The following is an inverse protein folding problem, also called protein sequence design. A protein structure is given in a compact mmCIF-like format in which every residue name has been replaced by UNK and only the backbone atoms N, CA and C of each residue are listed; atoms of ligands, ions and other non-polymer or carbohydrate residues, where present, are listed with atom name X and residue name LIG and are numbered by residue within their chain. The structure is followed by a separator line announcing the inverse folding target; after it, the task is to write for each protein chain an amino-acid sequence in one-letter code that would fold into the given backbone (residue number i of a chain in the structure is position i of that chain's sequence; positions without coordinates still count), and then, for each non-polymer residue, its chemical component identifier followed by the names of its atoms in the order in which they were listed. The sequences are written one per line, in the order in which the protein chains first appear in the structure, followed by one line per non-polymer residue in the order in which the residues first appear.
data_IF_788131918830
#
_entry.id   IF_788131918830
#
_cell.length_a   1.000
_cell.length_b   1.000
_cell.length_c   1.000
_cell.angle_alpha   90.00
_cell.angle_beta   90.00
_cell.angle_gamma   90.00
#
_symmetry.space_group_name_H-M   'P 1'
#
loop_
_entity.id
_entity.type
_entity.pdbx_description
1 polymer ?
#
# COMPACT_ATOMS: atom_id res chain seq x y z
N UNK A 1 -10.33 16.35 11.42
CA UNK A 1 -10.92 15.53 10.50
C UNK A 1 -9.29 15.69 10.00
N UNK A 2 -8.36 14.48 9.13
CA UNK A 2 -7.57 14.40 9.13
C UNK A 2 -7.03 14.22 7.12
N UNK A 3 -7.09 14.61 6.49
CA UNK A 3 -7.37 13.96 5.10
C UNK A 3 -5.53 14.30 4.26
N UNK A 4 -5.57 13.17 3.78
CA UNK A 4 -4.25 12.84 2.96
C UNK A 4 -4.72 12.12 2.05
N UNK A 5 -3.66 12.55 0.60
CA UNK A 5 -3.70 11.67 -0.67
C UNK A 5 -2.23 11.30 -1.21
N UNK A 6 -2.58 10.02 -1.35
CA UNK A 6 -1.34 9.16 -1.87
C UNK A 6 -1.48 9.32 -3.38
N UNK A 7 -0.61 8.12 -4.10
CA UNK A 7 -0.56 8.27 -5.45
C UNK A 7 -1.72 7.44 -6.02
N UNK A 8 -2.31 6.17 -4.86
CA UNK A 8 -3.51 5.46 -5.73
C UNK A 8 -4.36 5.55 -4.53
N UNK A 9 -4.33 6.47 -3.73
CA UNK A 9 -5.17 6.44 -2.80
C UNK A 9 -5.96 7.72 -1.72
N UNK A 10 -6.91 7.95 -1.61
CA UNK A 10 -7.21 9.35 -0.53
C UNK A 10 -7.82 8.36 1.00
N UNK A 11 -7.24 9.45 2.11
CA UNK A 11 -7.47 8.78 2.88
C UNK A 11 -8.06 9.72 3.61
N UNK A 12 -9.00 9.48 4.75
CA UNK A 12 -9.89 10.26 5.82
C UNK A 12 -9.44 9.59 7.27
N UNK A 13 -8.78 10.34 7.88
CA UNK A 13 -8.85 9.82 9.33
C UNK A 13 -9.83 10.39 9.86
N UNK A 14 -10.25 9.76 10.81
CA UNK A 14 -11.49 10.02 11.69
C UNK A 14 -10.68 9.75 13.37
N UNK A 15 -9.79 10.67 14.00
CA UNK A 15 -9.58 10.57 15.82
C UNK A 15 -10.44 10.28 16.59
N UNK A 16 -12.16 10.98 16.21
CA UNK A 16 -12.78 10.60 17.40
C UNK A 16 -13.32 8.71 16.98
N UNK A 17 -13.11 7.95 15.78
CA UNK A 17 -13.26 6.81 15.76
C UNK A 17 -12.41 5.79 16.05
N UNK A 18 -11.05 6.57 15.92
CA UNK A 18 -9.46 5.83 15.80
C UNK A 18 -9.94 4.79 14.65
N UNK A 19 -10.36 5.62 13.12
CA UNK A 19 -11.07 4.70 12.05
C UNK A 19 -10.13 5.98 10.57
N UNK A 20 -9.68 4.89 9.71
CA UNK A 20 -9.08 5.96 8.67
C UNK A 20 -9.84 5.00 7.84
N UNK A 21 -10.37 5.71 6.71
CA UNK A 21 -11.86 5.63 5.36
C UNK A 21 -10.70 5.38 4.26
N UNK A 22 -9.98 4.72 3.49
CA UNK A 22 -8.99 4.97 2.30
C UNK A 22 -10.07 4.65 0.80
N UNK A 23 -9.93 5.49 -0.02
CA UNK A 23 -11.01 5.66 -1.11
C UNK A 23 -9.56 5.20 -2.19
N UNK A 24 -10.43 4.33 -3.33
CA UNK A 24 -9.22 4.49 -4.13
C UNK A 24 -9.23 5.80 -5.39
N UNK A 25 -8.04 6.32 -5.70
CA UNK A 25 -8.05 7.18 -6.81
C UNK A 25 -8.24 6.74 -7.74
N UNK A 26 -9.36 6.65 -9.09
CA UNK A 26 -9.75 6.10 -10.29
C UNK A 26 -9.19 7.17 -11.55
N UNK A 27 -8.94 6.94 -12.01
CA UNK A 27 -8.19 7.72 -13.24
C UNK A 27 -8.99 7.40 -15.20
N UNK A 28 -10.16 7.25 -15.32
CA UNK A 28 -10.81 6.81 -16.23
C UNK A 28 -10.63 7.89 -17.32
N UNK A 29 -10.36 9.24 -16.98
CA UNK A 29 -10.44 9.96 -17.98
C UNK A 29 -8.49 9.89 -19.00
N UNK A 30 -7.81 9.40 -18.19
CA UNK A 30 -6.37 9.09 -18.71
C UNK A 30 -6.63 7.88 -19.04
N UNK A 31 -6.75 6.60 -18.68
CA UNK A 31 -7.45 5.62 -19.21
C UNK A 31 -8.21 5.96 -20.61
N UNK A 32 -8.86 6.36 -20.51
CA UNK A 32 -9.68 6.72 -21.72
C UNK A 32 -8.67 7.65 -23.31
N UNK A 33 -8.41 8.30 -22.70
CA UNK A 33 -7.48 9.24 -23.56
C UNK A 33 -6.16 8.39 -24.06
N UNK A 34 -5.79 7.64 -23.33
CA UNK A 34 -4.34 7.14 -23.69
C UNK A 34 -4.95 5.46 -24.75
N UNK A 35 -6.06 5.32 -24.79
CA UNK A 35 -7.14 4.02 -25.31
C UNK A 35 -7.40 5.07 -26.91
N UNK A 36 -7.52 6.22 -26.88
CA UNK A 36 -8.30 7.24 -27.93
C UNK A 36 -7.01 7.15 -28.66
N UNK A 37 -5.90 7.55 -27.87
CA UNK A 37 -4.37 8.22 -28.60
C UNK A 37 -4.44 7.03 -29.63
N UNK A 38 -3.95 5.62 -29.05
CA UNK A 38 -3.70 4.30 -29.56
C UNK A 38 -4.93 3.65 -31.06
N UNK A 39 -6.09 3.98 -30.57
CA UNK A 39 -6.82 4.07 -31.41
C UNK A 39 -6.37 4.75 -33.04
N UNK A 40 -6.16 5.86 -32.36
CA UNK A 40 -6.05 7.38 -33.79
C UNK A 40 -4.78 6.76 -34.44
N UNK A 41 -3.61 6.14 -33.53
CA UNK A 41 -1.89 6.07 -34.17
C UNK A 41 -2.27 4.46 -34.74
N UNK A 42 -3.83 3.93 -34.65
CA UNK A 42 -3.85 2.78 -35.65
C UNK A 42 -3.25 1.10 -34.64
N UNK A 43 -2.60 1.71 -33.09
CA UNK A 43 -1.82 0.59 -32.63
C UNK A 43 -2.76 -0.35 -31.81
N UNK A 44 -3.25 -1.24 -32.50
CA UNK A 44 -3.78 -1.91 -31.75
C UNK A 44 -3.90 -3.12 -31.40
N UNK A 45 -1.92 -3.45 -31.24
CA UNK A 45 -1.67 -4.48 -30.70
C UNK A 45 -1.28 -3.96 -29.51
N UNK A 46 -0.67 -2.31 -28.62
CA UNK A 46 -0.79 -1.96 -27.64
C UNK A 46 -1.24 -1.94 -27.12
N UNK A 47 -3.25 -1.50 -27.71
CA UNK A 47 -4.22 -1.17 -27.31
C UNK A 47 -4.78 -2.81 -26.52
N UNK A 48 -4.71 -4.01 -27.34
CA UNK A 48 -4.89 -5.40 -26.53
C UNK A 48 -4.16 -5.18 -25.65
N UNK A 49 -2.71 -5.07 -25.66
CA UNK A 49 -1.60 -5.76 -24.56
C UNK A 49 -2.58 -4.51 -23.08
N UNK A 50 -2.68 -3.27 -23.54
CA UNK A 50 -3.10 -2.56 -22.48
C UNK A 50 -3.91 -2.95 -21.41
N UNK A 51 -4.96 -3.62 -22.30
CA UNK A 51 -6.45 -4.14 -21.76
C UNK A 51 -6.10 -5.72 -21.14
N UNK A 52 -5.10 -6.48 -21.84
CA UNK A 52 -5.28 -8.10 -21.42
C UNK A 52 -3.85 -7.74 -20.53
N UNK A 53 -3.15 -6.82 -20.33
CA UNK A 53 -1.78 -7.58 -19.70
C UNK A 53 -1.83 -6.30 -18.45
N UNK A 54 -1.26 -6.91 -17.26
CA UNK A 54 -0.88 -6.05 -16.09
C UNK A 54 0.61 -5.46 -16.38
N UNK A 55 0.53 -4.32 -17.07
CA UNK A 55 2.18 -3.80 -17.74
C UNK A 55 1.90 -2.73 -16.27
N UNK A 56 2.36 -3.15 -15.46
CA UNK A 56 2.76 -2.56 -14.00
C UNK A 56 4.13 -1.84 -13.99
N UNK A 57 4.79 -1.48 -15.26
CA UNK A 57 6.24 -1.07 -15.23
C UNK A 57 5.98 0.41 -14.60
N UNK A 58 7.12 0.74 -13.60
CA UNK A 58 7.39 2.23 -12.93
C UNK A 58 6.57 3.51 -13.36
N UNK A 59 6.73 3.13 -14.74
CA UNK A 59 6.90 4.47 -15.97
C UNK A 59 5.90 4.56 -16.94
N UNK A 60 5.22 3.57 -16.89
CA UNK A 60 3.86 2.56 -17.77
C UNK A 60 3.22 2.01 -16.96
N UNK A 61 1.63 2.99 -16.46
CA UNK A 61 0.35 2.09 -15.94
C UNK A 61 -0.08 1.94 -17.41
N UNK A 62 -0.13 0.47 -17.57
CA UNK A 62 -1.50 0.21 -17.99
C UNK A 62 -2.89 0.32 -18.10
N UNK A 63 -3.89 0.07 -18.59
CA UNK A 63 -5.54 0.44 -18.82
C UNK A 63 -5.75 -0.11 -17.52
N UNK A 64 -5.62 -1.45 -16.91
CA UNK A 64 -5.94 -2.12 -15.52
C UNK A 64 -5.32 -1.20 -14.24
N UNK A 65 -3.98 -0.45 -14.37
CA UNK A 65 -3.64 -0.16 -13.37
C UNK A 65 -4.06 1.25 -13.04
N UNK A 66 -4.90 1.96 -14.19
CA UNK A 66 -5.38 3.09 -14.25
C UNK A 66 -6.63 2.80 -13.86
N UNK A 67 -7.49 1.71 -14.06
CA UNK A 67 -9.16 1.74 -14.13
C UNK A 67 -9.17 0.69 -12.52
N UNK A 68 -8.17 0.05 -12.26
CA UNK A 68 -8.61 -0.98 -11.20
C UNK A 68 -6.97 -1.02 -10.10
N UNK A 69 -6.21 -0.38 -10.55
CA UNK A 69 -4.98 -0.77 -9.85
C UNK A 69 -5.37 0.26 -8.42
N UNK A 70 -5.93 0.68 -8.11
CA UNK A 70 -6.04 1.31 -6.77
C UNK A 70 -6.55 0.48 -5.90
N UNK A 71 -7.80 -0.16 -6.65
CA UNK A 71 -9.21 -0.73 -5.75
C UNK A 71 -8.76 -2.26 -5.64
N UNK A 72 -7.90 -3.05 -6.54
CA UNK A 72 -6.88 -4.18 -6.57
C UNK A 72 -6.04 -3.70 -5.19
N UNK A 73 -5.36 -3.30 -5.15
CA UNK A 73 -4.28 -2.26 -3.43
C UNK A 73 -5.40 -2.94 -2.52
N UNK A 74 -6.17 -2.11 -2.44
CA UNK A 74 -7.46 -2.35 -1.20
C UNK A 74 -7.83 -3.49 -1.03
N UNK A 75 -7.97 -3.76 -2.08
CA UNK A 75 -8.79 -5.70 -1.96
C UNK A 75 -7.87 -6.45 -1.24
N UNK A 76 -6.05 -6.05 -1.73
CA UNK A 76 -5.18 -7.22 -1.21
C UNK A 76 -4.89 -6.71 0.27
N UNK A 77 -4.86 -5.81 0.47
CA UNK A 77 -4.56 -5.43 1.78
C UNK A 77 -5.41 -6.24 2.81
N UNK A 78 -6.77 -5.63 2.52
CA UNK A 78 -7.97 -6.75 3.06
C UNK A 78 -7.91 -8.30 3.06
N UNK A 79 -7.79 -8.52 2.15
CA UNK A 79 -7.38 -9.91 1.99
C UNK A 79 -6.63 -10.43 2.82
N UNK A 80 -5.39 -10.10 2.50
CA UNK A 80 -3.91 -10.49 3.42
C UNK A 80 -4.03 -10.08 4.97
N UNK A 81 -5.13 -8.92 5.42
CA UNK A 81 -5.06 -9.24 7.09
C UNK A 81 -5.87 -9.93 7.08
N UNK A 82 -7.40 -10.30 6.95
CA UNK A 82 -8.13 -11.69 6.99
C UNK A 82 -7.36 -12.59 6.99
N UNK A 83 -6.85 -13.38 5.87
CA UNK A 83 -6.32 -14.41 6.10
C UNK A 83 -5.22 -14.71 6.96
N UNK A 84 -4.30 -13.70 6.83
CA UNK A 84 -3.33 -14.37 8.26
C UNK A 84 -3.16 -13.21 9.32
N UNK A 85 -3.98 -12.79 9.72
CA UNK A 85 -4.04 -11.80 11.04
C UNK A 85 -2.74 -11.53 11.89
N UNK A 86 -1.47 -11.27 10.91
CA UNK A 86 -0.38 -11.11 11.57
C UNK A 86 -0.10 -9.99 12.43
N UNK A 87 0.10 -10.02 13.55
CA UNK A 87 0.51 -9.05 14.80
C UNK A 87 0.92 -7.44 14.18
N UNK A 88 1.98 -7.98 13.34
CA UNK A 88 2.73 -6.64 12.45
C UNK A 88 1.70 -5.55 11.48
N UNK A 89 0.64 -6.18 11.19
CA UNK A 89 -0.31 -5.56 9.95
C UNK A 89 -1.29 -4.27 11.49
N UNK A 90 -1.53 -2.93 10.40
CA UNK A 90 -2.19 -2.51 11.53
C UNK A 90 -3.62 -3.03 10.67
N UNK A 91 -5.21 -3.35 11.52
CA UNK A 91 -6.26 -3.99 10.95
C UNK A 91 -6.70 -3.33 9.62
N UNK A 92 -7.35 -4.31 9.07
CA UNK A 92 -8.08 -3.30 7.58
C UNK A 92 -9.86 -4.32 8.39
N UNK A 93 -10.46 -3.44 8.34
CA UNK A 93 -11.39 -3.94 9.81
C UNK A 93 -12.60 -4.44 8.40
N UNK A 94 -12.77 -3.87 7.07
CA UNK A 94 -13.23 -4.03 6.27
C UNK A 94 -13.24 -3.22 4.62
N UNK A 95 -13.82 -4.14 3.28
CA UNK A 95 -13.41 -3.81 2.35
C UNK A 95 -15.10 -3.79 1.53
N UNK A 96 -14.92 -2.69 0.91
CA UNK A 96 -16.23 -2.83 -0.13
C UNK A 96 -15.46 -2.78 -1.51
N UNK A 97 -15.38 -4.12 -1.99
CA UNK A 97 -14.48 -5.12 -2.70
C UNK A 97 -13.63 -3.76 -3.51
N UNK A 98 -13.09 -3.15 -2.83
CA UNK A 98 -11.71 -2.18 -2.76
C UNK A 98 -11.82 -1.26 -3.11
N UNK A 99 -13.17 -0.39 -3.16
CA UNK A 99 -13.76 1.11 -3.28
C UNK A 99 -14.07 2.10 -2.07
N UNK A 100 -13.83 1.27 -1.22
CA UNK A 100 -13.54 1.79 0.54
C UNK A 100 -12.63 0.53 1.11
N UNK A 101 -11.66 0.95 1.78
CA UNK A 101 -11.52 0.03 3.22
C UNK A 101 -11.76 0.91 3.76
N UNK A 102 -11.77 0.02 5.40
CA UNK A 102 -11.74 1.18 6.70
C UNK A 102 -11.08 0.31 7.56
N UNK A 103 -9.92 0.82 7.73
CA UNK A 103 -8.94 0.67 8.92
C UNK A 103 -8.62 1.28 10.15
N UNK A 104 -7.86 0.78 11.38
CA UNK A 104 -7.57 0.99 12.21
C UNK A 104 -6.94 2.37 12.25
N UNK A 105 -7.14 3.29 12.96
CA UNK A 105 -5.96 4.36 12.74
C UNK A 105 -5.02 4.28 14.14
N UNK A 106 -4.12 4.81 13.94
CA UNK A 106 -2.66 4.44 14.90
C UNK A 106 -2.34 5.86 14.93
N UNK A 107 -1.20 6.06 16.02
CA UNK A 107 -0.06 7.11 15.89
C UNK A 107 0.81 7.18 15.05
N UNK A 108 1.03 8.31 14.07
CA UNK A 108 2.10 8.35 13.23
C UNK A 108 3.26 7.98 13.79
N UNK A 109 4.22 7.08 13.08
CA UNK A 109 5.63 6.52 12.92
C UNK A 109 6.36 8.14 12.91
N UNK A 110 6.95 8.35 13.92
CA UNK A 110 7.86 9.65 13.71
C UNK A 110 9.80 9.11 14.14
N UNK A 111 9.86 7.61 13.39
CA UNK A 111 11.40 7.49 12.87
C UNK A 111 11.67 8.23 11.76
N UNK A 112 12.88 8.92 12.14
CA UNK A 112 13.38 9.58 10.52
C UNK A 112 13.49 7.85 9.40
N UNK A 113 13.33 8.42 8.37
CA UNK A 113 13.32 7.25 7.10
C UNK A 113 14.46 6.32 6.46
N UNK A 114 16.05 7.33 7.22
CA UNK A 114 17.10 6.95 7.43
C UNK A 114 16.99 5.68 7.95
N UNK A 115 17.18 5.92 9.52
CA UNK A 115 16.78 5.10 10.45
C UNK A 115 16.15 4.11 10.71
N UNK A 116 15.02 4.07 10.09
CA UNK A 116 14.26 3.04 9.76
C UNK A 116 14.72 2.07 9.02
N UNK A 117 14.98 2.69 7.60
CA UNK A 117 15.29 1.72 6.69
C UNK A 117 16.55 1.02 7.08
N UNK A 118 17.34 1.71 7.80
CA UNK A 118 18.78 1.25 8.09
C UNK A 118 18.45 -0.47 9.30
N UNK A 119 17.58 -0.09 9.88
CA UNK A 119 17.15 -0.97 11.04
C UNK A 119 16.32 -2.27 10.47
N UNK A 120 15.42 -1.72 9.21
CA UNK A 120 14.57 -2.64 8.55
C UNK A 120 15.61 -3.91 7.75
N UNK A 121 16.84 -3.03 7.26
CA UNK A 121 17.61 -3.74 6.65
C UNK A 121 18.51 -4.88 7.56
N UNK A 122 18.72 -4.34 8.67
CA UNK A 122 19.62 -5.17 9.84
C UNK A 122 18.56 -6.51 10.02
N UNK A 123 17.12 -6.29 9.63
CA UNK A 123 16.39 -7.30 10.45
C UNK A 123 15.81 -8.10 9.59
N UNK A 124 15.27 -7.57 8.46
CA UNK A 124 15.05 -8.18 6.94
C UNK A 124 15.98 -8.41 5.77
N UNK A 125 16.90 -7.65 5.28
CA UNK A 125 17.86 -7.81 4.70
C UNK A 125 17.64 -7.42 3.40
N UNK A 126 17.80 -7.73 2.39
CA UNK A 126 17.79 -6.77 0.86
C UNK A 126 16.49 -7.41 0.86
N UNK A 127 15.58 -8.32 1.27
CA UNK A 127 13.75 -8.36 1.27
C UNK A 127 13.43 -6.83 1.29
N UNK A 128 13.48 -5.53 1.85
CA UNK A 128 13.49 -4.23 2.13
C UNK A 128 13.46 -3.86 0.76
N UNK A 129 14.28 -4.51 -0.52
CA UNK A 129 14.36 -3.64 -1.38
C UNK A 129 13.64 -3.93 -3.20
N UNK A 130 12.64 -5.12 -2.69
CA UNK A 130 12.02 -5.62 -3.23
C UNK A 130 10.53 -4.58 -3.36
N UNK A 131 10.77 -3.79 -2.55
CA UNK A 131 8.97 -3.00 -2.72
C UNK A 131 9.84 -1.87 -1.76
N UNK A 132 10.69 -0.68 -2.38
CA UNK A 132 11.27 0.11 -1.43
C UNK A 132 10.04 1.68 -0.62
N UNK A 133 9.37 1.58 -1.94
CA UNK A 133 8.32 2.60 -1.70
C UNK A 133 7.49 2.08 -0.54
N UNK A 134 7.31 0.96 0.28
CA UNK A 134 6.01 0.53 1.14
C UNK A 134 7.16 0.11 2.00
N UNK A 135 8.37 -0.05 1.77
CA UNK A 135 8.80 -0.66 3.21
C UNK A 135 10.19 0.41 3.72
N UNK A 136 10.00 1.58 3.55
CA UNK A 136 11.47 2.19 3.47
C UNK A 136 10.52 3.98 4.29
N UNK A 137 9.21 3.87 3.96
CA UNK A 137 8.88 5.72 3.89
C UNK A 137 8.18 5.20 5.58
N UNK A 138 8.37 6.14 6.42
CA UNK A 138 7.79 5.91 8.01
C UNK A 138 6.25 6.35 7.78
N UNK A 139 5.35 7.21 6.63
CA UNK A 139 4.61 7.66 6.57
C UNK A 139 3.25 5.88 6.54
N UNK A 140 3.75 5.04 6.01
CA UNK A 140 3.30 3.62 5.74
C UNK A 140 3.39 2.48 7.28
N UNK A 141 4.05 3.14 8.48
CA UNK A 141 4.10 2.77 9.83
C UNK A 141 3.08 3.42 10.46
N UNK A 142 2.74 3.08 11.71
CA UNK A 142 1.94 3.66 13.20
C UNK A 142 2.75 2.90 14.14
N UNK A 143 2.63 3.44 15.47
CA UNK A 143 2.15 2.83 16.73
C UNK A 143 0.78 2.90 17.34
N UNK A 144 0.36 1.57 17.36
CA UNK A 144 -0.62 0.93 18.22
C UNK A 144 -0.88 0.55 19.12
N UNK A 145 -0.86 1.08 20.91
CA UNK A 145 -1.10 0.13 22.09
C UNK A 145 0.52 -0.19 22.14
N UNK A 146 1.11 0.77 21.90
CA UNK A 146 2.88 0.80 22.46
C UNK A 146 3.72 -0.52 20.97
N UNK A 147 2.75 -0.91 20.18
CA UNK A 147 3.66 -1.75 19.10
C UNK A 147 3.30 -1.13 17.80
N UNK A 148 4.62 -1.57 17.26
CA UNK A 148 4.91 -0.79 15.62
C UNK A 148 4.13 -1.78 14.47
N UNK A 149 3.20 -1.06 13.44
CA UNK A 149 2.82 -1.53 12.51
C UNK A 149 2.96 -1.18 11.41
N UNK A 150 2.62 -1.81 10.40
CA UNK A 150 2.49 -1.02 8.86
C UNK A 150 1.03 -1.12 8.62
N UNK A 151 0.94 0.08 8.14
CA UNK A 151 -0.63 0.41 7.32
C UNK A 151 -0.65 0.34 5.92
N UNK A 152 0.20 0.49 5.28
CA UNK A 152 0.53 0.00 3.88
C UNK A 152 1.46 -1.56 3.65
N UNK A 153 0.26 -2.34 2.60
CA UNK A 153 0.85 -3.47 2.98
C UNK A 153 -0.02 -4.21 1.24
N UNK A 154 -0.34 -3.31 0.24
CA UNK A 154 -1.07 -4.00 -0.40
C UNK A 154 -0.41 -4.54 -1.98
N UNK A 155 0.68 -4.72 -1.23
CA UNK A 155 1.82 -5.56 -2.63
C UNK A 155 2.57 -6.54 -2.26
N UNK A 156 2.36 -7.96 -3.15
CA UNK A 156 2.84 -8.91 -2.65
C UNK A 156 4.09 -9.03 -2.65
N UNK A 157 4.85 -8.07 -2.88
CA UNK A 157 6.39 -7.97 -2.38
C UNK A 157 6.53 -7.79 -0.24
N UNK A 158 5.51 -6.71 -0.41
CA UNK A 158 5.54 -6.63 1.11
C UNK A 158 5.27 -7.30 2.08
N UNK A 159 4.27 -8.51 1.29
CA UNK A 159 3.74 -9.57 2.15
C UNK A 159 4.78 -10.60 2.54
N UNK A 160 5.71 -10.63 1.64
CA UNK A 160 6.84 -11.69 2.10
C UNK A 160 7.79 -11.09 3.44
N UNK A 161 8.35 -9.97 2.91
CA UNK A 161 8.81 -9.84 3.65
C UNK A 161 7.76 -9.40 5.58
N UNK A 162 6.94 -9.30 5.62
CA UNK A 162 5.57 -9.53 6.46
C UNK A 162 6.29 -10.84 7.49
N UNK A 163 5.56 -11.86 6.26
CA UNK A 163 5.94 -13.10 7.05
C UNK A 163 6.76 -13.84 7.32
N UNK A 164 8.12 -13.26 6.76
CA UNK A 164 9.66 -13.49 6.67
C UNK A 164 9.98 -13.18 8.14
N UNK A 165 9.55 -11.93 8.09
CA UNK A 165 10.44 -10.86 9.14
C UNK A 165 9.49 -9.77 10.31
N UNK A 166 8.02 -10.09 9.85
CA UNK A 166 7.21 -8.69 10.73
C UNK A 166 7.60 -9.13 12.74
N UNK A 167 7.43 -10.29 12.80
CA UNK A 167 7.51 -10.50 14.40
C UNK A 167 9.01 -9.55 14.34
N UNK A 168 9.84 -10.20 13.89
CA UNK A 168 11.36 -9.61 14.59
C UNK A 168 11.25 -8.58 14.49
N UNK A 169 10.54 -7.50 13.55
CA UNK A 169 10.54 -5.82 13.09
C UNK A 169 9.46 -5.41 14.67
N UNK A 170 8.76 -6.09 14.38
CA UNK A 170 7.79 -6.09 15.85
C UNK A 170 8.54 -5.72 17.00
N UNK A 171 9.67 -6.54 17.56
CA UNK A 171 10.50 -6.96 18.61
C UNK A 171 11.19 -5.72 18.37
N UNK A 172 11.83 -5.49 17.27
CA UNK A 172 13.21 -4.32 18.01
C UNK A 172 12.42 -3.31 18.19
N UNK A 173 11.47 -2.57 17.46
CA UNK A 173 11.06 -1.39 17.52
C UNK A 173 9.78 -0.92 18.71
N UNK A 174 9.27 -2.35 19.31
CA UNK A 174 8.73 -2.16 20.99
C UNK A 174 9.80 -1.99 21.96
N UNK A 175 11.18 -1.96 21.47
CA UNK A 175 11.56 -1.53 22.95
C UNK A 175 11.53 0.05 22.82
N UNK A 176 11.95 0.70 23.61
CA UNK A 176 11.98 2.38 23.63
C UNK A 176 13.60 2.28 22.98
N UNK A 177 13.88 3.70 22.30
CA UNK A 177 15.02 4.13 21.33
C UNK A 177 15.96 4.19 23.01
N UNK A 178 17.14 3.91 22.67
CA UNK A 178 18.06 4.21 23.96
C UNK A 178 18.84 5.03 23.56
#
# INVERSE_FOLDING_TARGET
MITKKGRYRFVVISPLLGLAFKFPILHPLKAFRLAWRLVQQKDYKYLWIMITWPINSPDIRGYGDLMFGAIWVNWSEFMFFWKTRHPFLQPTYFSFFGLLNIQKAGAPCVIKEKVLCDALYDIAGETIFDDPHHLTSPGNYCFDNGKFRIIDYGSKMTYRMILESGEKVMAFFSKPPQ
#
